data_IF_444659047308
#
_entry.id   IF_444659047308
#
_cell.length_a   1.000
_cell.length_b   1.000
_cell.length_c   1.000
_cell.angle_alpha   90.00
_cell.angle_beta   90.00
_cell.angle_gamma   90.00
#
_symmetry.space_group_name_H-M   'P 1'
#
loop_
_entity.id
_entity.type
_entity.pdbx_description
1 polymer ?
#
# COMPACT_ATOMS: atom_id res chain seq x y z
N UNK A 1 4.90 12.73 -8.30
CA UNK A 1 4.88 12.02 -7.14
C UNK A 1 5.26 10.06 -7.68
N UNK A 2 5.33 9.32 -6.75
CA UNK A 2 5.02 7.68 -6.94
C UNK A 2 3.35 7.42 -6.52
N UNK A 3 2.68 8.76 -6.56
CA UNK A 3 1.14 8.13 -5.85
C UNK A 3 0.15 7.26 -6.38
N UNK A 4 0.80 6.79 -7.42
CA UNK A 4 0.24 5.17 -7.96
C UNK A 4 0.47 4.06 -8.32
N UNK A 5 2.02 4.33 -7.36
CA UNK A 5 3.05 2.88 -7.33
C UNK A 5 2.15 2.38 -6.30
N UNK A 6 2.53 0.67 -6.08
CA UNK A 6 2.14 -0.26 -4.89
C UNK A 6 3.29 -1.22 -4.95
N UNK A 7 3.45 -1.84 -4.42
CA UNK A 7 5.07 -2.63 -4.05
C UNK A 7 3.93 -3.94 -3.74
N UNK A 8 4.37 -5.11 -4.55
CA UNK A 8 3.73 -6.55 -3.70
C UNK A 8 5.58 -7.01 -3.27
N UNK A 9 5.40 -7.62 -2.40
CA UNK A 9 6.33 -8.47 -1.85
C UNK A 9 6.03 -9.44 -1.30
N UNK A 10 6.62 -10.75 -0.82
CA UNK A 10 6.89 -12.35 -0.94
C UNK A 10 5.66 -13.47 -1.35
N UNK A 11 6.10 -12.65 -3.05
CA UNK A 11 5.23 -13.70 -4.24
C UNK A 11 6.51 -14.05 -4.78
N UNK A 12 6.57 -15.16 -5.16
CA UNK A 12 7.86 -15.42 -6.14
C UNK A 12 8.04 -14.93 -7.58
N UNK A 13 8.70 -14.70 -8.15
CA UNK A 13 8.83 -13.84 -9.69
C UNK A 13 9.86 -14.69 -10.50
N UNK A 14 9.19 -15.57 -11.16
CA UNK A 14 10.12 -16.25 -12.43
C UNK A 14 10.34 -15.80 -13.56
N UNK A 15 9.91 -14.14 -13.78
CA UNK A 15 9.81 -13.55 -15.10
C UNK A 15 10.67 -12.21 -14.90
N UNK A 16 11.46 -11.73 -16.16
CA UNK A 16 11.69 -10.86 -16.25
C UNK A 16 11.22 -9.81 -17.10
N UNK A 17 10.19 -10.36 -17.69
CA UNK A 17 9.50 -9.70 -19.00
C UNK A 17 8.21 -8.99 -18.62
N UNK A 18 7.87 -8.10 -18.57
CA UNK A 18 7.14 -7.56 -17.99
C UNK A 18 5.50 -7.01 -18.25
N UNK A 19 5.62 -7.51 -19.55
CA UNK A 19 4.00 -7.95 -19.95
C UNK A 19 3.93 -9.04 -19.58
N UNK A 20 4.24 -10.11 -19.40
CA UNK A 20 4.06 -11.60 -18.09
C UNK A 20 4.09 -10.94 -16.62
N UNK A 21 4.76 -10.32 -16.43
CA UNK A 21 4.69 -9.77 -15.07
C UNK A 21 3.37 -9.24 -15.03
N UNK A 22 2.90 -8.01 -15.79
CA UNK A 22 1.52 -7.29 -15.70
C UNK A 22 0.62 -8.50 -15.40
N UNK A 23 0.69 -9.23 -16.79
CA UNK A 23 -0.78 -10.43 -16.83
C UNK A 23 -0.36 -10.94 -15.18
N UNK A 24 0.66 -11.75 -14.96
CA UNK A 24 0.74 -12.39 -13.87
C UNK A 24 -0.03 -11.72 -12.01
N UNK A 25 0.34 -10.63 -12.24
CA UNK A 25 -0.11 -10.03 -10.91
C UNK A 25 -1.73 -8.95 -11.11
N UNK A 26 -2.12 -8.95 -12.54
CA UNK A 26 -3.67 -8.76 -12.68
C UNK A 26 -4.09 -10.00 -12.60
N UNK A 27 -3.83 -11.26 -12.34
CA UNK A 27 -4.26 -12.16 -12.16
C UNK A 27 -4.48 -12.45 -10.70
N UNK A 28 -3.51 -12.03 -10.14
CA UNK A 28 -2.80 -12.16 -8.77
C UNK A 28 -4.14 -11.25 -7.87
N UNK A 29 -4.26 -10.05 -8.28
CA UNK A 29 -5.04 -9.32 -7.49
C UNK A 29 -6.52 -9.61 -7.67
N UNK A 30 -7.35 -9.55 -9.13
CA UNK A 30 -8.36 -10.83 -9.24
C UNK A 30 -8.42 -12.18 -8.83
N UNK A 31 -8.01 -12.87 -8.32
CA UNK A 31 -7.87 -14.21 -7.75
C UNK A 31 -8.12 -13.91 -6.21
N UNK A 32 -6.77 -13.20 -5.63
CA UNK A 32 -6.72 -13.13 -4.36
C UNK A 32 -7.27 -11.70 -3.51
N UNK A 33 -7.54 -10.97 -4.23
CA UNK A 33 -8.52 -9.77 -3.65
C UNK A 33 -9.86 -9.81 -4.24
N UNK A 34 -10.49 -10.18 -4.76
CA UNK A 34 -11.41 -10.20 -5.79
C UNK A 34 -11.98 -8.60 -6.49
N UNK A 35 -10.95 -8.38 -7.14
CA UNK A 35 -11.00 -6.74 -7.62
C UNK A 35 -10.73 -6.94 -8.92
N UNK A 36 -11.17 -5.95 -10.01
CA UNK A 36 -10.74 -5.82 -12.04
C UNK A 36 -9.57 -4.25 -11.92
N UNK A 37 -8.30 -4.57 -11.40
CA UNK A 37 -7.80 -3.41 -11.38
C UNK A 37 -7.01 -2.94 -12.60
N UNK A 38 -6.63 -2.17 -13.73
CA UNK A 38 -5.95 -1.74 -14.34
C UNK A 38 -4.56 -1.43 -13.92
N UNK A 39 -3.91 -2.29 -14.19
CA UNK A 39 -2.05 -2.17 -14.25
C UNK A 39 -1.99 -1.15 -15.56
N UNK A 40 -1.03 -0.23 -14.86
CA UNK A 40 -0.58 0.50 -16.40
C UNK A 40 1.37 -0.23 -16.68
N UNK A 41 2.01 -0.77 -15.49
CA UNK A 41 3.29 -1.11 -15.91
C UNK A 41 3.54 -1.60 -14.53
N UNK A 42 4.41 -3.35 -14.94
CA UNK A 42 4.75 -3.85 -13.64
C UNK A 42 6.43 -4.29 -13.71
N UNK A 43 6.93 -3.87 -12.73
CA UNK A 43 8.94 -3.89 -12.81
C UNK A 43 9.36 -4.76 -11.49
N UNK A 44 10.00 -5.84 -12.16
CA UNK A 44 10.49 -6.92 -10.96
C UNK A 44 11.36 -6.23 -10.41
N UNK A 45 11.48 -6.09 -8.91
CA UNK A 45 12.81 -5.47 -8.11
C UNK A 45 13.40 -6.45 -7.21
N UNK A 46 12.89 -7.64 -7.61
CA UNK A 46 13.84 -8.67 -7.40
C UNK A 46 12.69 -10.04 -7.22
N UNK A 47 13.43 -11.17 -6.59
CA UNK A 47 12.90 -12.48 -6.70
C UNK A 47 11.72 -13.18 -5.88
N UNK A 48 11.39 -11.96 -5.02
CA UNK A 48 9.84 -11.96 -4.64
C UNK A 48 9.50 -10.43 -3.92
N UNK A 49 9.49 -9.59 -4.71
CA UNK A 49 9.21 -8.77 -5.05
C UNK A 49 9.13 -7.54 -6.09
N UNK A 50 8.16 -6.89 -6.22
CA UNK A 50 7.60 -6.11 -8.18
C UNK A 50 7.16 -4.67 -7.48
N UNK A 51 7.03 -3.67 -8.27
CA UNK A 51 6.37 -2.98 -8.48
C UNK A 51 5.41 -2.52 -9.39
N UNK A 52 3.78 -1.88 -9.24
CA UNK A 52 2.98 -2.06 -9.85
C UNK A 52 2.72 -0.68 -9.83
N UNK A 53 2.40 0.10 -10.94
CA UNK A 53 2.37 1.25 -11.56
C UNK A 53 0.90 1.45 -11.57
N UNK A 54 -0.23 1.80 -11.04
CA UNK A 54 -1.84 1.93 -10.91
C UNK A 54 -1.86 2.68 -12.33
N UNK A 55 -2.98 2.69 -13.22
CA UNK A 55 -3.43 3.53 -14.21
C UNK A 55 -4.07 5.15 -13.33
N UNK A 56 -4.42 4.47 -12.45
CA UNK A 56 -5.14 5.77 -11.39
C UNK A 56 -4.73 5.41 -9.70
N UNK A 57 -4.85 6.84 -9.53
CA UNK A 57 -5.01 6.60 -7.39
C UNK A 57 -5.96 5.71 -7.49
N UNK A 58 -6.99 5.57 -7.82
CA UNK A 58 -8.42 5.00 -7.55
C UNK A 58 -8.30 3.42 -7.69
N UNK A 59 -7.75 3.03 -8.74
CA UNK A 59 -7.01 1.81 -8.87
C UNK A 59 -6.52 1.49 -7.81
N UNK A 60 -5.20 2.04 -7.10
CA UNK A 60 -4.59 2.24 -6.25
C UNK A 60 -4.97 1.64 -4.80
N UNK A 61 -6.45 2.64 -4.68
CA UNK A 61 -7.05 2.84 -3.57
C UNK A 61 -8.09 0.92 -3.73
N UNK A 62 -8.42 0.89 -4.36
CA UNK A 62 -9.19 -0.44 -4.89
C UNK A 62 -8.39 -1.60 -3.85
N UNK A 63 -6.89 -1.78 -4.39
CA UNK A 63 -6.36 -2.69 -4.06
C UNK A 63 -5.75 -2.63 -2.53
N UNK A 64 -5.38 -1.59 -2.11
CA UNK A 64 -4.90 -1.16 -1.01
C UNK A 64 -6.12 -1.14 0.55
N UNK A 65 -7.47 -1.06 -0.11
CA UNK A 65 -8.81 -1.35 0.58
C UNK A 65 -8.91 -2.81 0.99
N UNK A 66 -8.75 -3.70 -0.12
CA UNK A 66 -8.70 -5.11 -0.10
C UNK A 66 -7.88 -5.88 0.28
N UNK A 67 -6.25 -5.37 0.48
CA UNK A 67 -5.22 -6.26 0.81
C UNK A 67 -4.93 -7.08 2.35
N UNK A 68 -6.13 -6.67 3.28
CA UNK A 68 -6.00 -7.38 4.44
C UNK A 68 -6.88 -8.91 4.03
N UNK A 69 -7.35 -9.24 2.70
CA UNK A 69 -7.87 -9.99 2.46
C UNK A 69 -6.81 -11.10 1.99
N UNK A 70 -5.35 -10.62 1.70
CA UNK A 70 -3.97 -11.54 2.01
C UNK A 70 -3.62 -11.99 3.05
N UNK A 71 -4.13 -11.79 4.76
CA UNK A 71 -3.84 -12.08 5.84
C UNK A 71 -4.37 -13.37 5.79
N UNK A 72 -4.94 -14.17 4.73
CA UNK A 72 -5.79 -16.00 5.01
C UNK A 72 -4.99 -16.43 3.82
N UNK A 73 -3.68 -16.27 3.21
CA UNK A 73 -3.45 -17.09 1.83
C UNK A 73 -2.62 -17.66 2.51
N UNK A 74 -2.60 -19.56 3.02
CA UNK A 74 -1.62 -20.54 3.62
C UNK A 74 -0.83 -20.34 2.71
N UNK A 75 0.72 -20.15 3.19
CA UNK A 75 1.83 -20.89 2.47
C UNK A 75 3.04 -19.78 2.31
N UNK A 76 2.16 -18.44 2.12
CA UNK A 76 3.23 -17.51 1.57
C UNK A 76 2.78 -15.88 2.42
N UNK A 77 3.58 -15.61 3.26
CA UNK A 77 3.25 -14.22 3.80
C UNK A 77 3.35 -13.27 2.71
N UNK A 78 2.68 -12.57 1.89
CA UNK A 78 2.51 -11.78 1.30
C UNK A 78 2.07 -10.21 1.22
N UNK A 79 2.68 -9.62 0.95
CA UNK A 79 2.35 -7.77 1.42
C UNK A 79 1.95 -6.93 0.30
N UNK A 80 1.58 -6.45 0.37
CA UNK A 80 0.90 -5.06 -0.58
C UNK A 80 1.13 -3.40 0.33
N UNK A 81 2.13 -2.61 -0.06
CA UNK A 81 2.20 -1.73 0.31
C UNK A 81 2.78 -0.45 -0.38
N UNK A 82 2.17 0.90 -0.02
CA UNK A 82 3.11 1.45 -0.98
C UNK A 82 4.30 2.22 -1.37
N UNK A 83 4.47 2.57 -2.30
CA UNK A 83 5.80 3.14 -3.04
C UNK A 83 6.28 4.51 -2.46
N UNK A 84 7.03 4.47 -1.39
CA UNK A 84 6.96 5.49 -0.30
C UNK A 84 8.71 5.63 -0.46
N UNK A 85 8.98 7.48 -0.45
CA UNK A 85 10.55 7.59 0.24
C UNK A 85 10.19 7.26 1.82
N UNK A 86 11.60 6.97 2.13
CA UNK A 86 12.19 7.04 3.42
C UNK A 86 11.43 8.01 4.45
N UNK A 87 11.64 9.32 3.72
CA UNK A 87 10.93 10.53 4.64
C UNK A 87 9.35 10.27 4.51
N UNK A 88 8.29 9.81 3.91
CA UNK A 88 7.11 9.74 3.88
C UNK A 88 7.24 8.11 4.74
N UNK A 89 7.98 7.54 4.56
CA UNK A 89 7.40 6.03 5.57
C UNK A 89 7.80 6.61 6.77
N UNK A 90 9.32 7.15 7.45
CA UNK A 90 9.40 7.89 8.37
C UNK A 90 8.01 8.45 9.10
N UNK A 91 7.42 9.45 8.25
CA UNK A 91 6.26 10.00 8.57
C UNK A 91 4.91 9.54 9.33
N UNK A 92 4.60 8.31 7.75
CA UNK A 92 3.61 6.95 8.23
C UNK A 92 4.15 6.31 9.78
N UNK A 93 5.24 6.01 10.38
CA UNK A 93 5.81 5.78 11.37
C UNK A 93 5.40 6.18 12.67
N UNK A 94 5.42 7.68 12.60
CA UNK A 94 4.90 8.87 13.82
C UNK A 94 3.82 8.52 13.39
N UNK A 95 2.75 9.06 13.05
CA UNK A 95 1.48 8.86 12.68
C UNK A 95 0.75 7.70 13.14
N UNK A 96 1.24 6.68 12.70
CA UNK A 96 1.26 5.65 13.82
C UNK A 96 1.56 5.44 15.08
N UNK A 97 2.42 5.42 15.48
CA UNK A 97 2.87 5.65 16.92
C UNK A 97 1.90 6.55 17.83
N UNK A 98 1.74 7.94 17.32
CA UNK A 98 0.79 8.34 17.81
C UNK A 98 -0.77 8.10 17.70
N UNK A 99 -1.35 7.44 16.40
CA UNK A 99 -2.48 6.53 16.62
C UNK A 99 -2.51 5.75 17.55
N UNK A 100 -1.37 4.73 18.10
CA UNK A 100 -1.47 3.92 18.80
C UNK A 100 -1.51 4.57 20.42
N UNK A 101 -0.61 5.32 20.36
CA UNK A 101 -1.04 6.15 22.15
C UNK A 101 -2.36 6.83 22.12
N UNK A 102 -2.66 7.49 21.10
CA UNK A 102 -3.65 8.10 21.34
C UNK A 102 -5.06 7.09 21.61
N UNK A 103 -5.25 5.39 20.78
CA UNK A 103 -5.72 4.99 21.05
C UNK A 103 -6.09 3.54 22.47
N UNK A 104 -4.30 3.70 22.74
CA UNK A 104 -4.53 3.24 24.53
C UNK A 104 -4.98 4.21 25.65
N UNK A 105 -4.96 5.34 25.28
CA UNK A 105 -5.96 6.63 26.12
C UNK A 105 -7.37 6.67 25.80
N UNK A 106 -7.66 5.47 25.36
CA UNK A 106 -9.57 5.44 24.80
C UNK A 106 -10.24 6.36 24.21
N UNK A 107 -8.73 7.21 23.30
CA UNK A 107 -9.46 8.35 21.91
C UNK A 107 -10.01 7.65 20.86
N UNK A 108 -11.20 8.28 20.13
CA UNK A 108 -11.53 7.67 18.35
C UNK A 108 -10.32 7.92 17.55
N UNK A 109 -9.64 7.29 16.89
CA UNK A 109 -8.65 7.96 15.78
C UNK A 109 -8.59 7.45 14.64
N UNK A 110 -9.38 8.61 13.73
CA UNK A 110 -8.84 8.34 12.06
C UNK A 110 -7.97 8.14 11.88
N UNK A 111 -6.80 7.51 11.09
CA UNK A 111 -5.91 7.97 10.52
C UNK A 111 -5.93 8.45 9.01
N UNK A 112 -5.46 9.30 8.31
CA UNK A 112 -5.35 9.60 7.08
C UNK A 112 -3.97 9.70 6.20
N UNK A 113 -3.60 9.93 5.61
CA UNK A 113 -2.02 9.83 4.68
C UNK A 113 -1.24 10.72 5.26
N UNK A 114 -1.52 12.31 5.57
CA UNK A 114 -0.57 12.73 6.35
C UNK A 114 -0.65 13.82 7.53
N UNK A 115 -1.56 12.43 8.56
CA UNK A 115 -2.08 13.25 9.56
C UNK A 115 -3.26 12.26 10.10
N UNK A 116 -4.20 12.85 11.44
CA UNK A 116 -5.07 12.08 11.79
C UNK A 116 -6.26 12.66 12.59
N UNK A 117 -7.43 12.08 12.19
CA UNK A 117 -8.30 13.27 13.07
C UNK A 117 -8.38 12.02 14.53
N UNK A 118 -9.10 13.20 15.45
CA UNK A 118 -9.65 12.40 16.81
C UNK A 118 -10.33 13.03 17.46
N UNK A 119 -11.22 12.07 17.58
CA UNK A 119 -12.88 12.32 18.04
C UNK A 119 -14.05 12.96 17.04
N UNK A 120 -13.48 12.98 15.93
CA UNK A 120 -14.41 13.62 14.48
C UNK A 120 -14.09 15.17 14.32
N UNK A 121 -13.31 15.60 15.36
CA UNK A 121 -12.88 17.13 15.11
C UNK A 121 -11.72 17.81 15.03
N UNK A 122 -10.83 17.10 16.32
CA UNK A 122 -8.93 17.68 16.40
C UNK A 122 -8.45 17.09 15.22
N UNK A 123 -7.90 18.08 14.13
CA UNK A 123 -6.99 17.11 12.80
C UNK A 123 -5.45 17.90 12.95
N UNK A 124 -4.48 16.65 13.25
CA UNK A 124 -3.11 17.08 13.08
C UNK A 124 -2.96 16.42 11.50
N UNK A 125 -1.94 17.43 11.39
CA UNK A 125 -0.87 17.59 9.89
C UNK A 125 0.19 17.79 9.80
N UNK A 126 1.22 16.62 9.48
CA UNK A 126 2.00 16.35 9.50
C UNK A 126 2.95 17.59 8.09
N UNK A 127 3.17 18.48 7.78
CA UNK A 127 3.98 18.97 7.15
C UNK A 127 5.00 18.06 6.32
N UNK A 128 4.70 17.84 5.10
CA UNK A 128 6.29 17.57 4.26
C UNK A 128 6.94 18.61 4.52
N UNK A 129 8.14 18.24 4.88
CA UNK A 129 9.53 19.23 4.70
C UNK A 129 9.74 19.29 3.26
N UNK A 130 9.28 20.99 2.42
CA UNK A 130 9.52 21.30 1.32
C UNK A 130 11.08 20.91 1.01
N UNK A 131 10.86 20.21 -0.37
CA UNK A 131 12.42 20.01 -0.84
C UNK A 131 13.22 21.36 -1.30
#
# INVERSE_FOLDING_TARGET
>A
MKQNNLVISGLKINTNDEAALKEKMTNFIKQHLEENTKIEKAVKLGDRTCLLKMESIEEKNKVMKKKSKLRHIKGEKIFISQDMTVLERNIQKEIGAKCKELRDMGRNVKRDYNGLTVDGNEKWRWRKASP
#
